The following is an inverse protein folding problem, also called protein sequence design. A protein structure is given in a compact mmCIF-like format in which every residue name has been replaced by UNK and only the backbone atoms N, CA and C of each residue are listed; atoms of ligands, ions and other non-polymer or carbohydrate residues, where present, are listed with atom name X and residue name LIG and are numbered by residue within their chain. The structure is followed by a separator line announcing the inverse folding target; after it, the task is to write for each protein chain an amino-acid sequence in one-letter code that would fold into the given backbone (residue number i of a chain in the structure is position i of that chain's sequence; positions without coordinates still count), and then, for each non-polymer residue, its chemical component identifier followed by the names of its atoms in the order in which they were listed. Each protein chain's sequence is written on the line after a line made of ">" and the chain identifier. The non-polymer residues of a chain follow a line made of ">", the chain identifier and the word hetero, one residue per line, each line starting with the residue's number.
data_IF_314333477769
#
_entry.id   IF_314333477769
#
_cell.length_a   1.000
_cell.length_b   1.000
_cell.length_c   1.000
_cell.angle_alpha   90.00
_cell.angle_beta   90.00
_cell.angle_gamma   90.00
#
_symmetry.space_group_name_H-M   'P 1'
#
loop_
_entity.id
_entity.type
_entity.pdbx_description
1 polymer ?
#
# COMPACT_ATOMS: atom_id res chain seq x y z
N UNK A 1 -38.03 26.62 14.20
CA UNK A 1 -36.65 26.52 14.47
C UNK A 1 -36.21 25.12 14.80
N UNK A 2 -36.46 24.43 15.57
CA UNK A 2 -35.76 23.15 15.81
C UNK A 2 -35.53 21.82 14.93
N UNK A 3 -36.71 22.27 13.80
CA UNK A 3 -36.53 21.23 12.54
C UNK A 3 -35.27 22.14 11.82
N UNK A 4 -35.07 23.41 11.65
CA UNK A 4 -34.01 23.74 10.89
C UNK A 4 -32.78 23.66 11.37
N UNK A 5 -32.46 23.31 13.34
CA UNK A 5 -31.28 23.15 13.68
C UNK A 5 -30.99 21.68 13.41
N UNK A 6 -32.05 20.76 13.61
CA UNK A 6 -31.49 19.42 13.22
C UNK A 6 -31.21 18.86 12.08
N UNK A 7 -31.56 20.10 10.19
CA UNK A 7 -31.22 19.89 9.17
C UNK A 7 -30.12 19.92 9.24
N UNK A 8 -29.62 21.36 9.98
CA UNK A 8 -27.88 21.90 9.92
C UNK A 8 -27.40 20.58 10.54
N UNK A 9 -27.83 20.03 11.36
CA UNK A 9 -26.57 19.22 12.38
C UNK A 9 -26.55 18.23 11.41
N UNK A 10 -27.73 17.28 10.84
CA UNK A 10 -27.67 16.36 9.97
C UNK A 10 -26.70 16.54 8.67
N UNK A 11 -26.92 17.68 8.30
CA UNK A 11 -25.96 17.87 7.22
C UNK A 11 -24.63 18.32 6.97
N UNK A 12 -24.11 18.61 9.15
CA UNK A 12 -22.85 18.69 9.40
C UNK A 12 -22.36 17.54 9.39
N UNK A 13 -23.18 16.51 9.71
CA UNK A 13 -22.89 14.97 10.42
C UNK A 13 -22.42 14.29 8.75
N UNK A 14 -23.17 14.62 7.92
CA UNK A 14 -22.92 13.98 6.57
C UNK A 14 -21.89 14.28 5.65
N UNK A 15 -21.57 15.53 5.82
CA UNK A 15 -20.29 16.27 5.08
C UNK A 15 -18.91 15.76 6.41
N UNK A 16 -19.13 15.20 7.31
CA UNK A 16 -17.83 14.78 8.18
C UNK A 16 -17.75 13.45 7.67
N UNK A 17 -19.22 12.71 7.51
CA UNK A 17 -19.06 11.36 7.41
C UNK A 17 -17.83 11.02 5.84
N UNK A 18 -18.52 12.26 4.54
CA UNK A 18 -18.18 12.25 3.13
C UNK A 18 -16.55 12.73 3.51
N UNK A 19 -16.15 13.17 4.38
CA UNK A 19 -14.89 13.78 4.31
C UNK A 19 -14.43 12.54 5.11
N UNK A 20 -14.48 11.98 5.78
CA UNK A 20 -13.57 11.01 6.60
C UNK A 20 -13.63 9.91 5.30
N UNK A 21 -14.58 9.66 4.82
CA UNK A 21 -14.90 8.28 3.90
C UNK A 21 -13.78 8.87 2.21
N UNK A 22 -13.87 9.71 2.30
CA UNK A 22 -13.47 9.97 0.56
C UNK A 22 -12.06 10.76 0.86
N UNK A 23 -11.85 11.49 1.51
CA UNK A 23 -10.34 12.70 1.70
C UNK A 23 -9.62 12.07 2.79
N UNK A 24 -10.03 11.72 3.94
CA UNK A 24 -8.89 12.05 5.52
C UNK A 24 -7.76 10.78 5.02
N UNK A 25 -8.18 9.46 4.61
CA UNK A 25 -7.25 8.41 4.61
C UNK A 25 -6.28 9.16 2.98
N UNK A 26 -6.61 9.21 2.57
CA UNK A 26 -5.80 9.97 1.42
C UNK A 26 -4.84 11.02 2.04
N UNK A 27 -5.25 12.31 2.26
CA UNK A 27 -4.79 12.94 3.34
C UNK A 27 -3.20 12.79 3.86
N UNK A 28 -3.88 11.76 4.81
CA UNK A 28 -2.68 11.21 5.66
C UNK A 28 -1.59 10.36 5.22
N UNK A 29 -2.30 9.36 4.14
CA UNK A 29 -1.27 8.78 2.98
C UNK A 29 -0.51 9.62 2.53
N UNK A 30 -0.66 10.66 2.01
CA UNK A 30 0.04 11.75 1.55
C UNK A 30 1.03 12.27 1.96
N UNK A 31 0.81 12.72 3.78
CA UNK A 31 2.17 13.33 4.76
C UNK A 31 2.86 12.50 5.35
N UNK A 32 2.17 11.00 5.33
CA UNK A 32 3.28 9.87 5.80
C UNK A 32 4.49 9.80 4.76
N UNK A 33 3.95 9.92 3.48
CA UNK A 33 4.79 8.81 2.14
C UNK A 33 4.68 10.49 1.10
N UNK A 34 5.76 11.16 1.79
CA UNK A 34 5.83 12.14 0.76
C UNK A 34 6.78 11.55 -0.46
N UNK A 35 6.69 12.33 -1.58
CA UNK A 35 7.82 12.19 -2.84
C UNK A 35 8.47 13.65 -2.69
N UNK A 36 9.65 13.42 -2.45
CA UNK A 36 9.92 15.25 -3.17
C UNK A 36 10.47 14.91 -4.61
N UNK A 37 9.75 16.32 -4.99
CA UNK A 37 10.04 16.41 -6.77
C UNK A 37 11.39 16.84 -6.74
N UNK A 38 11.90 16.18 -7.84
CA UNK A 38 12.94 15.93 -7.81
C UNK A 38 13.49 16.03 -9.74
N UNK A 39 14.41 16.39 -10.41
CA UNK A 39 15.14 16.81 -11.68
C UNK A 39 14.79 14.90 -12.37
N UNK A 40 14.75 14.76 -13.24
CA UNK A 40 15.12 13.58 -13.79
C UNK A 40 16.23 13.12 -13.54
N UNK A 41 16.77 11.59 -12.92
CA UNK A 41 17.86 11.28 -12.67
C UNK A 41 18.44 10.79 -14.00
N UNK A 42 19.95 11.05 -14.42
CA UNK A 42 20.82 10.89 -15.29
C UNK A 42 21.49 9.83 -15.08
N UNK A 43 20.62 8.81 -16.38
CA UNK A 43 20.95 7.45 -15.83
C UNK A 43 22.12 7.09 -17.26
N UNK A 44 22.90 6.46 -17.18
CA UNK A 44 24.11 6.09 -18.36
C UNK A 44 23.23 4.75 -19.14
N UNK A 45 23.98 5.03 -20.41
CA UNK A 45 23.20 3.63 -21.24
C UNK A 45 23.65 2.43 -20.42
N UNK A 46 24.77 2.38 -20.27
CA UNK A 46 25.39 1.16 -19.37
C UNK A 46 24.53 0.47 -18.65
N UNK A 47 23.93 1.42 -17.37
CA UNK A 47 23.08 1.51 -16.35
C UNK A 47 21.44 0.61 -16.78
N UNK A 48 21.19 1.86 -17.57
CA UNK A 48 20.06 1.39 -17.93
C UNK A 48 19.76 -0.13 -18.84
N UNK A 49 20.82 -0.64 -19.59
CA UNK A 49 20.88 -1.80 -20.51
C UNK A 49 20.90 -3.15 -18.96
N UNK A 50 21.87 -2.41 -17.88
CA UNK A 50 21.98 -3.67 -16.64
C UNK A 50 20.70 -3.62 -15.85
N UNK A 51 19.80 -2.30 -15.87
CA UNK A 51 18.45 -2.56 -15.32
C UNK A 51 17.57 -3.31 -16.26
N UNK A 52 17.91 -3.39 -17.29
CA UNK A 52 16.38 -3.82 -18.25
C UNK A 52 16.79 -5.34 -18.45
N UNK A 53 17.99 -6.19 -17.62
CA UNK A 53 18.10 -7.35 -17.58
C UNK A 53 18.43 -8.17 -16.33
N UNK A 54 18.31 -7.32 -15.29
CA UNK A 54 18.08 -8.27 -14.17
C UNK A 54 16.42 -8.16 -13.31
N UNK A 55 16.36 -8.96 -12.89
CA UNK A 55 15.32 -9.08 -12.08
C UNK A 55 15.66 -8.08 -10.91
N UNK A 56 14.58 -7.12 -10.51
CA UNK A 56 14.39 -6.54 -9.07
C UNK A 56 13.94 -6.96 -7.67
N UNK A 57 14.24 -7.30 -6.77
CA UNK A 57 13.41 -7.50 -5.94
C UNK A 57 13.27 -6.11 -4.49
N UNK A 58 12.33 -5.69 -4.47
CA UNK A 58 11.79 -5.10 -3.08
C UNK A 58 11.56 -5.98 -1.93
N UNK A 59 12.41 -5.94 -1.31
CA UNK A 59 12.00 -6.43 0.09
C UNK A 59 11.34 -6.11 1.12
N UNK A 60 10.74 -4.86 1.16
CA UNK A 60 9.83 -4.57 2.05
C UNK A 60 9.10 -3.17 1.58
N UNK A 61 7.28 -3.57 1.42
CA UNK A 61 6.51 -2.13 1.35
C UNK A 61 5.41 -2.48 1.58
N UNK A 62 5.04 -1.28 2.17
CA UNK A 62 3.22 -1.70 3.12
C UNK A 62 2.62 -0.77 2.29
N UNK A 63 2.26 -0.95 1.51
CA UNK A 63 0.99 -1.06 0.57
C UNK A 63 -0.41 -1.26 0.77
N UNK A 64 -0.39 -2.58 1.71
CA UNK A 64 -1.62 -2.90 2.68
C UNK A 64 -2.06 -2.27 3.46
N UNK A 65 -1.39 -2.03 3.89
CA UNK A 65 -1.65 -0.33 4.99
C UNK A 65 -2.40 0.44 4.78
N UNK A 66 -2.39 0.43 3.55
CA UNK A 66 -3.23 2.30 2.37
C UNK A 66 -4.71 1.81 1.91
N UNK A 67 -5.32 2.67 2.60
CA UNK A 67 -6.80 2.17 1.33
C UNK A 67 -6.73 2.65 -0.18
N UNK A 68 -5.80 2.27 -0.42
CA UNK A 68 -6.25 2.64 -2.01
C UNK A 68 -6.36 1.03 -3.30
N UNK A 69 -6.51 0.81 -3.96
CA UNK A 69 -6.34 0.14 -5.31
C UNK A 69 -5.04 0.06 -5.62
N UNK A 70 -4.03 -0.35 -4.91
CA UNK A 70 -2.88 -1.16 -5.63
C UNK A 70 -2.55 -1.25 -7.08
N UNK A 71 -3.15 -1.98 -7.62
CA UNK A 71 -3.19 -2.66 -8.97
C UNK A 71 -3.19 -1.34 -9.89
N UNK A 72 -3.63 -0.19 -9.50
CA UNK A 72 -3.91 0.84 -10.77
C UNK A 72 -2.89 2.39 -10.03
N UNK A 73 -2.56 2.93 -10.99
CA UNK A 73 -1.73 4.33 -10.67
C UNK A 73 -2.35 4.99 -9.84
N UNK A 74 -1.64 5.41 -8.88
CA UNK A 74 -1.97 6.15 -7.96
C UNK A 74 -1.41 7.63 -7.82
N UNK A 75 -2.10 8.73 -7.45
CA UNK A 75 -1.36 9.92 -7.40
C UNK A 75 -0.34 9.93 -6.49
N UNK A 76 -0.77 9.54 -5.16
CA UNK A 76 0.06 9.90 -4.07
C UNK A 76 0.92 8.46 -3.85
N UNK A 77 1.85 8.14 -2.53
CA UNK A 77 2.41 7.30 -2.42
C UNK A 77 3.92 6.91 -2.86
N UNK A 78 4.42 5.69 -3.04
CA UNK A 78 5.71 5.53 -3.31
C UNK A 78 5.69 4.36 -4.61
N UNK A 79 4.48 3.45 -4.37
CA UNK A 79 4.40 2.16 -4.75
C UNK A 79 2.97 1.92 -5.78
N UNK A 80 3.17 1.56 -6.52
CA UNK A 80 1.97 1.28 -7.03
C UNK A 80 2.12 0.12 -8.45
N UNK A 81 1.62 -0.96 -8.56
CA UNK A 81 1.94 -2.11 -9.74
C UNK A 81 2.12 -1.12 -11.23
N UNK A 82 1.60 -0.20 -11.54
CA UNK A 82 1.86 0.03 -12.66
C UNK A 82 3.63 0.98 -12.71
N UNK A 83 3.53 1.38 -11.47
CA UNK A 83 5.04 1.66 -11.23
C UNK A 83 5.94 0.61 -11.01
N UNK A 84 6.12 0.12 -10.51
CA UNK A 84 7.02 -1.47 -10.23
C UNK A 84 7.17 -1.84 -11.29
N UNK A 85 6.15 -2.11 -12.15
CA UNK A 85 6.43 -2.64 -13.32
C UNK A 85 7.33 -2.02 -14.55
N UNK A 86 7.32 -0.53 -14.65
CA UNK A 86 7.45 0.37 -15.19
C UNK A 86 8.98 0.67 -14.82
N UNK A 87 9.24 0.32 -13.34
CA UNK A 87 10.76 0.33 -13.16
C UNK A 87 11.32 -0.96 -12.60
N UNK A 88 10.45 -1.84 -13.91
CA UNK A 88 11.57 -3.18 -13.93
C UNK A 88 11.69 -4.06 -12.51
N UNK A 89 10.42 -3.81 -11.16
CA UNK A 89 10.30 -4.59 -10.54
C UNK A 89 9.98 -6.08 -10.26
N UNK A 90 10.26 -7.04 -10.16
CA UNK A 90 10.42 -8.38 -10.20
C UNK A 90 9.41 -9.08 -9.35
N UNK A 91 9.98 -8.65 -8.27
CA UNK A 91 9.66 -9.01 -6.74
C UNK A 91 9.39 -8.46 -5.86
N UNK A 92 8.15 -8.00 -5.07
CA UNK A 92 8.01 -6.81 -3.96
C UNK A 92 7.84 -7.88 -2.91
N UNK A 93 7.91 -8.04 -1.40
CA UNK A 93 7.10 -8.32 -0.23
C UNK A 93 6.69 -7.12 0.37
N UNK A 94 5.30 -7.86 0.10
CA UNK A 94 4.17 -6.61 0.79
C UNK A 94 3.75 -6.92 2.26
N UNK A 95 4.39 -6.33 3.39
CA UNK A 95 4.30 -6.45 4.43
C UNK A 95 2.90 -5.97 4.71
N UNK A 96 2.62 -6.83 6.35
CA UNK A 96 1.67 -6.48 6.87
C UNK A 96 1.79 -5.92 8.40
N UNK A 97 1.63 -4.16 8.53
CA UNK A 97 1.77 -3.44 9.08
C UNK A 97 0.49 -3.67 10.33
N UNK A 98 0.61 -4.20 11.64
CA UNK A 98 -0.01 -4.64 12.57
C UNK A 98 0.35 -3.84 13.78
N UNK A 99 0.93 -3.02 14.13
CA UNK A 99 1.40 -2.32 15.03
C UNK A 99 2.34 -0.96 14.75
N UNK A 100 2.16 0.03 15.59
CA UNK A 100 3.22 1.35 15.36
C UNK A 100 3.26 1.97 16.38
N UNK A 101 4.10 1.84 17.27
CA UNK A 101 4.45 2.78 18.24
C UNK A 101 4.59 4.29 18.52
N UNK A 102 4.16 5.18 19.05
CA UNK A 102 4.33 6.43 19.00
C UNK A 102 5.61 7.05 19.24
N UNK A 103 6.13 8.00 18.95
CA UNK A 103 7.80 8.36 19.11
C UNK A 103 8.67 7.70 18.77
N UNK A 104 8.93 6.83 17.73
CA UNK A 104 9.73 6.40 17.66
C UNK A 104 11.35 6.83 17.02
N UNK A 105 12.05 6.15 17.28
CA UNK A 105 13.35 6.92 16.99
C UNK A 105 14.41 5.05 16.24
N UNK A 106 15.82 5.26 16.32
CA UNK A 106 16.70 4.95 15.99
C UNK A 106 17.30 4.14 16.48
N UNK A 107 17.80 4.32 17.68
CA UNK A 107 17.75 3.89 19.53
C UNK A 107 16.89 3.05 19.87
N UNK A 108 15.83 3.37 20.15
CA UNK A 108 15.10 2.04 21.36
C UNK A 108 13.68 3.21 21.53
N UNK A 109 13.05 2.02 20.79
CA UNK A 109 11.16 1.88 20.57
C UNK A 109 10.27 1.30 21.55
N UNK A 110 9.43 2.36 22.62
CA UNK A 110 8.80 1.03 23.72
C UNK A 110 7.40 0.57 22.34
N UNK A 111 6.76 -0.27 23.17
CA UNK A 111 5.52 -1.07 22.61
C UNK A 111 4.31 -0.72 23.52
N UNK A 112 4.03 -0.02 23.99
CA UNK A 112 2.97 0.72 25.13
C UNK A 112 1.52 1.13 23.74
N UNK A 113 2.46 1.73 22.84
CA UNK A 113 0.95 2.73 21.94
C UNK A 113 1.05 1.85 21.02
N UNK A 114 -0.10 2.32 19.96
CA UNK A 114 -0.04 2.06 18.94
C UNK A 114 -0.97 3.26 17.93
N UNK A 115 -0.33 3.70 16.94
CA UNK A 115 -0.76 4.64 16.23
C UNK A 115 -1.53 3.94 15.07
N UNK A 116 -1.45 2.44 14.75
CA UNK A 116 -2.07 1.84 13.77
C UNK A 116 -3.55 1.71 14.19
N UNK A 117 -3.97 1.59 15.23
CA UNK A 117 -5.60 1.92 15.69
C UNK A 117 -6.39 3.02 15.35
N UNK A 118 -5.38 3.87 15.18
CA UNK A 118 -6.13 5.80 14.87
C UNK A 118 -6.84 5.88 13.41
N UNK A 119 -5.09 4.65 12.56
CA UNK A 119 -4.98 4.93 11.78
C UNK A 119 -6.22 3.83 10.52
N UNK A 120 -6.39 2.77 10.98
CA UNK A 120 -7.54 1.95 10.65
C UNK A 120 -8.55 2.48 11.18
N UNK A 121 -8.94 3.06 11.77
CA UNK A 121 -10.28 3.86 11.94
C UNK A 121 -10.69 4.78 11.14
N UNK A 122 -9.35 5.85 10.98
CA UNK A 122 -9.51 7.04 10.28
C UNK A 122 -9.84 6.24 8.82
N UNK A 123 -8.88 5.22 8.29
CA UNK A 123 -9.06 4.52 6.77
C UNK A 123 -10.79 3.68 6.83
N UNK A 124 -11.44 3.53 7.96
CA UNK A 124 -12.63 2.87 8.07
C UNK A 124 -12.47 1.45 7.79
N UNK A 125 -11.16 0.74 7.99
CA UNK A 125 -11.35 -0.84 8.29
C UNK A 125 -12.57 -1.06 9.24
N UNK A 126 -12.31 -2.39 8.80
CA UNK A 126 -13.31 -3.24 9.51
C UNK A 126 -13.64 -3.34 11.19
N UNK A 127 -14.55 -3.02 12.30
CA UNK A 127 -14.25 -3.15 13.29
C UNK A 127 -13.64 -3.67 14.11
N UNK A 128 -13.60 -5.78 13.85
CA UNK A 128 -13.03 -6.27 14.33
C UNK A 128 -11.20 -5.95 14.09
N UNK A 129 -10.84 -5.06 13.33
CA UNK A 129 -9.20 -4.78 13.47
C UNK A 129 -8.85 -3.52 14.39
N UNK A 130 -10.09 -2.96 14.56
CA UNK A 130 -9.46 -1.58 15.74
C UNK A 130 -8.59 -2.15 16.78
N UNK A 131 -8.76 -3.37 17.70
CA UNK A 131 -8.40 -3.15 18.76
C UNK A 131 -7.73 -4.50 18.46
N UNK A 132 -7.31 -4.92 17.26
CA UNK A 132 -6.61 -6.50 17.38
C UNK A 132 -5.83 -6.54 15.95
N UNK A 133 -4.27 -6.94 16.66
CA UNK A 133 -3.10 -7.06 15.82
C UNK A 133 -3.73 -8.11 14.39
N UNK A 134 -3.66 -8.97 15.08
CA UNK A 134 -4.05 -10.54 14.09
C UNK A 134 -5.07 -9.90 13.27
N UNK A 135 -6.22 -10.11 13.65
CA UNK A 135 -7.45 -9.14 12.68
C UNK A 135 -6.85 -8.35 11.18
N UNK A 136 -6.20 -7.06 12.32
CA UNK A 136 -5.14 -6.38 11.02
C UNK A 136 -4.32 -7.23 9.94
N UNK A 137 -3.72 -8.38 10.70
CA UNK A 137 -2.99 -9.25 9.40
C UNK A 137 -3.80 -9.95 8.33
N UNK A 138 -5.12 -10.38 9.25
CA UNK A 138 -5.83 -10.70 8.14
C UNK A 138 -7.05 -10.17 7.24
N UNK A 139 -6.73 -9.13 7.99
CA UNK A 139 -7.63 -7.99 6.68
C UNK A 139 -6.63 -7.60 5.23
N UNK A 140 -5.63 -6.99 6.17
CA UNK A 140 -4.22 -7.53 5.08
C UNK A 140 -3.97 -8.47 3.91
N UNK A 141 -4.65 -9.47 4.33
CA UNK A 141 -3.96 -11.03 3.87
C UNK A 141 -5.17 -10.84 2.89
N UNK A 142 -6.64 -10.36 3.14
CA UNK A 142 -7.61 -10.60 2.49
C UNK A 142 -7.52 -9.08 1.50
N UNK A 143 -7.07 -8.45 1.27
CA UNK A 143 -6.46 -7.29 0.59
C UNK A 143 -5.51 -8.09 -0.21
N UNK A 144 -4.55 -8.55 -0.21
CA UNK A 144 -3.25 -8.92 -0.75
C UNK A 144 -4.40 -10.65 -1.81
N UNK A 145 -4.75 -11.02 -1.40
CA UNK A 145 -5.82 -12.10 -1.92
C UNK A 145 -6.44 -11.77 -2.66
N UNK A 146 -6.89 -10.34 -2.76
CA UNK A 146 -8.07 -9.44 -3.59
C UNK A 146 -7.19 -9.21 -4.85
N UNK A 147 -6.29 -8.45 -4.64
CA UNK A 147 -4.91 -8.25 -5.37
C UNK A 147 -4.67 -9.56 -6.60
N UNK A 148 -4.55 -10.46 -6.10
CA UNK A 148 -4.49 -11.60 -6.52
C UNK A 148 -5.49 -12.23 -7.39
N UNK A 149 -6.44 -11.95 -7.07
CA UNK A 149 -7.91 -12.45 -8.09
C UNK A 149 -7.80 -11.27 -9.07
N UNK A 150 -7.66 -10.03 -9.06
CA UNK A 150 -7.98 -9.27 -9.68
C UNK A 150 -6.40 -8.79 -10.54
N UNK A 151 -5.39 -9.39 -10.01
CA UNK A 151 -4.07 -8.93 -10.78
C UNK A 151 -3.61 -9.22 -12.18
N UNK A 152 -4.52 -10.76 -12.43
CA UNK A 152 -4.66 -11.03 -13.50
C UNK A 152 -3.24 -11.72 -14.16
N UNK A 153 -2.69 -11.17 -14.99
CA UNK A 153 -1.53 -12.03 -15.83
C UNK A 153 -0.43 -10.93 -15.04
N UNK A 154 -0.70 -10.09 -14.57
CA UNK A 154 0.08 -8.75 -14.20
C UNK A 154 0.44 -9.08 -12.81
N UNK A 155 -0.20 -9.89 -12.21
CA UNK A 155 0.71 -9.64 -10.23
C UNK A 155 -0.17 -11.26 -9.66
N UNK A 156 0.77 -11.56 -8.94
CA UNK A 156 0.68 -12.63 -8.23
C UNK A 156 1.40 -12.82 -7.57
N UNK A 157 0.53 -13.85 -6.13
CA UNK A 157 1.31 -14.22 -4.73
C UNK A 157 2.08 -15.34 -5.10
N UNK A 158 3.25 -15.11 -4.34
CA UNK A 158 4.06 -16.24 -4.14
C UNK A 158 4.45 -16.67 -2.95
N UNK A 159 3.92 -18.27 -3.23
CA UNK A 159 3.68 -18.99 -2.07
C UNK A 159 4.64 -20.23 -1.58
N UNK A 160 5.50 -20.02 -2.94
CA UNK A 160 6.69 -21.27 -2.70
C UNK A 160 7.89 -20.87 -3.79
N UNK A 161 8.47 -21.67 -3.77
CA UNK A 161 9.87 -21.69 -4.43
C UNK A 161 9.54 -21.72 -6.07
N UNK A 162 8.80 -22.75 -5.99
CA UNK A 162 8.39 -23.06 -7.61
C UNK A 162 7.56 -21.70 -8.26
N UNK A 163 6.83 -21.27 -7.42
CA UNK A 163 5.87 -20.04 -8.14
C UNK A 163 7.12 -18.70 -8.39
N UNK A 164 8.22 -18.89 -7.96
CA UNK A 164 9.11 -17.74 -7.90
C UNK A 164 10.26 -18.02 -9.01
N UNK A 165 10.43 -19.53 -9.13
CA UNK A 165 11.04 -20.27 -10.02
C UNK A 165 10.33 -19.71 -11.62
N UNK A 166 8.96 -20.07 -11.64
CA UNK A 166 8.17 -19.88 -12.48
C UNK A 166 7.69 -18.02 -12.94
N UNK A 167 8.03 -17.47 -12.01
CA UNK A 167 8.08 -15.96 -12.61
C UNK A 167 9.23 -15.51 -12.64
N UNK A 168 10.40 -15.91 -12.36
CA UNK A 168 11.75 -15.66 -13.60
C UNK A 168 11.42 -16.09 -14.57
N UNK A 169 11.09 -17.63 -15.08
CA UNK A 169 11.16 -18.04 -16.27
C UNK A 169 10.27 -17.21 -17.36
N UNK A 170 9.01 -16.94 -16.86
CA UNK A 170 7.72 -15.64 -17.49
C UNK A 170 8.43 -14.84 -18.13
N UNK A 171 9.46 -13.56 -17.07
CA UNK A 171 10.46 -12.43 -17.43
C UNK A 171 11.27 -12.83 -18.34
N UNK A 172 11.62 -14.21 -18.41
CA UNK A 172 12.89 -14.35 -18.94
C UNK A 172 11.65 -14.24 -20.72
N UNK A 173 10.81 -14.64 -20.78
CA UNK A 173 10.30 -14.87 -21.89
C UNK A 173 9.22 -13.50 -22.28
N UNK A 174 9.72 -12.81 -22.15
CA UNK A 174 9.41 -11.42 -21.76
C UNK A 174 7.73 -10.92 -21.01
N UNK A 175 7.64 -11.73 -19.96
CA UNK A 175 6.52 -11.08 -19.27
C UNK A 175 6.86 -10.03 -18.46
N UNK A 176 5.98 -9.24 -17.86
CA UNK A 176 5.83 -7.70 -16.89
C UNK A 176 5.45 -8.31 -15.93
N UNK A 177 5.39 -9.46 -15.87
CA UNK A 177 4.42 -9.73 -14.32
C UNK A 177 5.38 -9.73 -12.86
N UNK A 178 4.76 -9.06 -12.23
CA UNK A 178 5.25 -8.57 -10.69
C UNK A 178 4.56 -9.92 -9.46
N UNK A 179 5.48 -10.22 -9.11
CA UNK A 179 5.50 -11.35 -7.79
C UNK A 179 5.24 -10.85 -6.24
N UNK A 180 4.18 -11.08 -5.59
CA UNK A 180 4.20 -10.04 -4.58
C UNK A 180 4.18 -11.19 -3.29
#
# INVERSE_FOLDING_TARGET
>A
MLRKILLIEALVLLVLILGIKFWLAGFVEEQLNTVEPHPPWVVSAEAAALHARIPVADLHADPLLWKRDWLTRADRGHTDLPRMREGGVALQVLTAVTKSPSGQNYESNASDTDTITYLAMAQLWPLRTWNSPFERAVYQGEKLADWDRRGGEDFRVIRSRGDLEKLLEDRERGSQALGG
#
